data_IF_033441463483
#
_entry.id   IF_033441463483
#
_cell.length_a   1.000
_cell.length_b   1.000
_cell.length_c   1.000
_cell.angle_alpha   90.00
_cell.angle_beta   90.00
_cell.angle_gamma   90.00
#
_symmetry.space_group_name_H-M   'P 1'
#
loop_
_entity.id
_entity.type
_entity.pdbx_description
1 polymer ?
#
# COMPACT_ATOMS: atom_id res chain seq x y z
N UNK A 1 -7.95 -7.97 -18.00
CA UNK A 1 -8.45 -7.29 -16.85
C UNK A 1 -6.74 -6.61 -16.59
N UNK A 2 -5.70 -6.89 -16.33
CA UNK A 2 -4.04 -6.73 -16.25
C UNK A 2 -3.77 -5.29 -16.58
N UNK A 3 -4.29 -5.33 -18.35
CA UNK A 3 -4.15 -4.03 -18.81
C UNK A 3 -4.71 -3.04 -18.83
N UNK A 4 -5.96 -3.06 -17.77
CA UNK A 4 -6.54 -1.64 -17.11
C UNK A 4 -5.88 -1.72 -16.29
N UNK A 5 -5.29 -3.07 -15.19
CA UNK A 5 -4.50 -2.29 -13.89
C UNK A 5 -3.23 -1.43 -14.11
N UNK A 6 -2.25 -2.25 -14.75
CA UNK A 6 -0.99 -1.30 -15.76
C UNK A 6 -1.58 0.01 -16.20
N UNK A 7 -2.40 0.04 -16.90
CA UNK A 7 -2.51 1.55 -17.72
C UNK A 7 -3.56 2.63 -16.72
N UNK A 8 -4.31 2.03 -15.47
CA UNK A 8 -4.70 3.25 -14.36
C UNK A 8 -3.21 3.32 -13.67
N UNK A 9 -2.32 1.98 -13.37
CA UNK A 9 -1.06 2.76 -12.59
C UNK A 9 -0.55 3.71 -12.96
N UNK A 10 -0.29 3.74 -14.66
CA UNK A 10 0.79 4.79 -15.22
C UNK A 10 -0.16 5.86 -14.67
N UNK A 11 -1.11 5.73 -15.05
CA UNK A 11 -1.58 7.48 -15.03
C UNK A 11 -2.06 7.92 -13.61
N UNK A 12 -1.97 6.96 -12.73
CA UNK A 12 -2.09 7.53 -11.14
C UNK A 12 -0.60 8.12 -10.68
N UNK A 13 -0.03 7.43 -11.56
CA UNK A 13 2.01 7.62 -11.46
C UNK A 13 1.91 9.37 -12.33
N UNK A 14 1.26 9.81 -13.52
CA UNK A 14 1.51 10.99 -13.73
C UNK A 14 0.19 11.83 -13.67
N UNK A 15 -0.85 11.34 -13.57
CA UNK A 15 -1.85 12.31 -13.50
C UNK A 15 -3.19 11.63 -12.73
N UNK A 16 -2.77 11.60 -11.29
CA UNK A 16 -3.74 11.10 -10.13
C UNK A 16 -5.38 11.76 -10.35
N UNK A 17 -4.86 13.15 -10.52
CA UNK A 17 -6.66 13.42 -10.36
C UNK A 17 -7.80 13.26 -11.31
N UNK A 18 -6.63 13.13 -12.35
CA UNK A 18 -7.87 12.85 -13.49
C UNK A 18 -7.73 10.66 -13.68
N UNK A 19 -6.71 10.62 -13.38
CA UNK A 19 -7.14 8.96 -13.10
C UNK A 19 -8.35 8.52 -11.95
N UNK A 20 -8.52 9.26 -11.14
CA UNK A 20 -9.63 8.91 -10.02
C UNK A 20 -10.25 9.11 -10.33
N UNK A 21 -10.88 10.23 -11.01
CA UNK A 21 -11.89 10.77 -11.75
C UNK A 21 -12.69 10.19 -13.27
N UNK A 22 -11.77 9.87 -14.02
CA UNK A 22 -12.04 8.53 -14.66
C UNK A 22 -12.31 7.18 -13.98
N UNK A 23 -11.87 7.22 -13.19
CA UNK A 23 -11.70 5.17 -12.60
C UNK A 23 -12.98 5.18 -11.68
N UNK A 24 -13.50 6.54 -11.17
CA UNK A 24 -14.93 6.38 -10.49
C UNK A 24 -15.93 5.44 -11.53
N UNK A 25 -15.77 6.20 -12.94
CA UNK A 25 -16.67 5.44 -13.72
C UNK A 25 -16.88 4.44 -14.14
N UNK A 26 -15.30 3.82 -14.28
CA UNK A 26 -15.03 2.72 -14.59
C UNK A 26 -16.15 1.31 -14.04
N UNK A 27 -16.84 0.21 -15.00
CA UNK A 27 -17.62 -0.12 -14.21
C UNK A 27 -16.77 -1.65 -13.67
N UNK A 28 -15.23 -2.12 -13.95
CA UNK A 28 -14.47 -3.04 -13.17
C UNK A 28 -13.72 -2.01 -12.16
N UNK A 29 -13.97 -0.93 -11.10
CA UNK A 29 -13.55 0.00 -10.33
C UNK A 29 -12.35 -1.47 -8.81
N UNK A 30 -13.56 -1.30 -8.75
CA UNK A 30 -13.20 -2.22 -7.46
C UNK A 30 -12.12 -3.26 -7.78
N UNK A 31 -12.34 -4.33 -9.38
CA UNK A 31 -11.60 -5.30 -9.30
C UNK A 31 -10.21 -4.94 -9.72
N UNK A 32 -9.77 -3.45 -10.55
CA UNK A 32 -8.92 -3.06 -10.51
C UNK A 32 -7.96 -2.28 -9.05
N UNK A 33 -8.03 -1.97 -8.30
CA UNK A 33 -8.05 -2.06 -6.93
C UNK A 33 -7.74 -3.11 -6.26
N UNK A 34 -8.19 -4.35 -6.50
CA UNK A 34 -8.10 -5.45 -5.99
C UNK A 34 -7.06 -6.05 -6.20
N UNK A 35 -7.00 -5.99 -7.61
CA UNK A 35 -5.87 -6.94 -8.23
C UNK A 35 -4.80 -5.93 -8.44
N UNK A 36 -4.51 -4.79 -8.52
CA UNK A 36 -3.66 -3.68 -7.86
C UNK A 36 -2.94 -4.43 -6.61
N UNK A 37 -3.16 -4.34 -5.49
CA UNK A 37 -3.14 -4.89 -4.60
C UNK A 37 -2.45 -6.34 -4.44
N UNK A 38 -3.09 -7.13 -4.65
CA UNK A 38 -3.41 -8.32 -4.53
C UNK A 38 -1.65 -8.57 -5.85
N UNK A 39 -1.26 -8.26 -6.38
CA UNK A 39 -0.44 -8.43 -7.62
C UNK A 39 0.87 -8.09 -6.72
N UNK A 40 0.72 -6.35 -6.23
CA UNK A 40 1.80 -6.08 -5.46
C UNK A 40 2.22 -7.11 -4.33
N UNK A 41 0.76 -7.66 -3.62
CA UNK A 41 1.02 -8.38 -2.32
C UNK A 41 1.92 -10.05 -2.58
N UNK A 42 1.57 -10.42 -3.66
CA UNK A 42 2.03 -11.39 -4.00
C UNK A 42 3.26 -10.93 -4.60
N UNK A 43 3.56 -10.06 -5.47
CA UNK A 43 5.08 -9.89 -6.03
C UNK A 43 6.07 -9.30 -4.48
N UNK A 44 5.69 -9.28 -3.76
CA UNK A 44 6.24 -8.97 -2.24
C UNK A 44 6.31 -10.32 -1.40
N UNK A 45 5.18 -10.95 -1.27
CA UNK A 45 5.45 -12.39 -0.91
C UNK A 45 6.57 -13.36 -1.56
N UNK A 46 6.86 -12.93 -2.90
CA UNK A 46 8.36 -13.36 -3.96
C UNK A 46 9.70 -12.79 -3.03
N UNK A 47 9.29 -11.43 -2.66
CA UNK A 47 10.37 -10.78 -2.00
C UNK A 47 10.72 -11.54 -0.71
N UNK A 48 9.73 -11.44 -0.25
CA UNK A 48 9.97 -12.48 1.40
C UNK A 48 10.29 -13.80 1.50
N UNK A 49 10.03 -14.87 0.72
CA UNK A 49 10.91 -15.95 0.39
C UNK A 49 12.07 -16.00 -0.41
N UNK A 50 12.58 -14.89 -1.17
CA UNK A 50 13.60 -14.43 -1.86
C UNK A 50 14.73 -13.98 -0.31
N UNK A 51 14.01 -13.10 0.37
CA UNK A 51 14.53 -12.79 1.41
C UNK A 51 15.41 -13.96 2.44
N UNK A 52 14.00 -14.67 3.27
CA UNK A 52 14.39 -15.77 3.51
C UNK A 52 15.43 -16.99 2.99
N UNK A 53 15.33 -17.42 2.07
CA UNK A 53 16.36 -17.69 1.36
C UNK A 53 17.85 -17.38 1.40
N UNK A 54 17.71 -15.80 1.46
CA UNK A 54 19.13 -15.17 1.32
C UNK A 54 19.49 -15.04 2.91
N UNK A 55 18.97 -15.57 3.67
CA UNK A 55 19.34 -15.45 5.38
C UNK A 55 18.98 -14.36 6.29
N UNK A 56 18.08 -13.62 5.44
CA UNK A 56 17.75 -12.33 6.01
C UNK A 56 16.94 -12.69 7.18
N UNK A 57 17.32 -11.80 8.60
CA UNK A 57 16.27 -11.70 9.55
C UNK A 57 15.41 -10.50 9.99
N UNK A 58 14.25 -10.44 10.57
CA UNK A 58 13.85 -9.09 10.95
C UNK A 58 14.25 -8.22 11.14
N UNK A 59 14.82 -6.88 10.89
CA UNK A 59 15.29 -5.73 11.52
C UNK A 59 15.22 -5.53 13.19
N UNK A 60 13.43 -5.90 12.72
CA UNK A 60 12.75 -5.48 14.45
C UNK A 60 11.95 -7.08 14.96
N UNK A 61 11.62 -6.60 16.19
CA UNK A 61 11.23 -7.66 16.87
C UNK A 61 9.71 -8.22 15.97
N UNK A 62 8.83 -8.36 15.99
CA UNK A 62 7.03 -8.86 16.04
C UNK A 62 6.74 -8.61 16.80
N UNK A 63 5.18 -8.14 16.75
CA UNK A 63 4.47 -8.51 18.04
C UNK A 63 3.84 -9.41 17.80
N UNK A 64 3.58 -10.31 16.96
CA UNK A 64 3.22 -12.00 17.18
C UNK A 64 4.49 -12.53 17.34
N UNK A 65 4.19 -13.85 18.45
CA UNK A 65 5.19 -14.56 18.72
C UNK A 65 5.75 -15.56 17.31
N UNK A 66 6.60 -14.68 16.01
CA UNK A 66 6.67 -15.71 15.09
C UNK A 66 8.34 -15.92 14.88
N UNK A 67 8.86 -17.22 15.26
CA UNK A 67 10.23 -17.17 15.38
C UNK A 67 10.94 -16.51 13.97
N UNK A 68 11.98 -15.89 14.77
CA UNK A 68 13.43 -14.84 13.72
C UNK A 68 13.74 -15.20 12.62
N UNK A 69 13.96 -16.90 12.80
CA UNK A 69 14.53 -17.14 11.51
C UNK A 69 13.25 -17.60 10.26
N UNK A 70 11.88 -18.27 10.66
CA UNK A 70 10.95 -17.90 9.76
C UNK A 70 10.02 -17.05 9.53
N UNK A 71 10.46 -15.74 10.25
CA UNK A 71 9.43 -14.52 9.95
C UNK A 71 9.43 -14.41 8.96
N UNK A 72 10.11 -14.23 7.31
CA UNK A 72 10.10 -13.97 6.38
C UNK A 72 9.37 -15.88 5.37
N UNK A 73 9.69 -16.40 6.11
CA UNK A 73 8.45 -17.59 5.54
C UNK A 73 7.33 -17.62 5.68
N UNK A 74 7.20 -16.67 6.96
CA UNK A 74 5.30 -17.21 7.58
C UNK A 74 5.40 -15.27 6.64
N UNK A 75 5.85 -14.56 6.69
CA UNK A 75 5.21 -13.35 6.00
C UNK A 75 4.59 -13.49 4.32
N UNK A 76 5.27 -14.72 3.53
CA UNK A 76 5.37 -14.97 2.26
C UNK A 76 3.98 -15.62 1.94
N UNK A 77 3.23 -16.03 2.98
CA UNK A 77 1.87 -16.57 2.73
C UNK A 77 1.08 -15.68 3.43
N UNK A 78 1.08 -15.02 4.37
CA UNK A 78 0.10 -13.57 4.58
C UNK A 78 0.58 -12.46 4.39
N UNK A 79 1.47 -11.93 3.39
CA UNK A 79 1.61 -10.73 2.75
C UNK A 79 0.52 -10.76 1.93
N UNK A 80 -0.23 -11.71 0.82
CA UNK A 80 -0.73 -11.11 0.20
C UNK A 80 -2.27 -10.79 0.66
N UNK A 81 -2.78 -11.69 1.40
CA UNK A 81 -3.99 -11.67 2.31
C UNK A 81 -4.40 -10.78 2.95
N UNK A 82 -3.10 -10.13 3.65
CA UNK A 82 -2.34 -9.24 4.49
C UNK A 82 -2.84 -7.39 4.02
N UNK A 83 -2.50 -7.51 2.50
CA UNK A 83 -3.05 -6.54 1.88
C UNK A 83 -3.90 -6.21 1.46
N UNK A 84 -4.46 -6.81 0.57
CA UNK A 84 -6.04 -6.95 0.17
C UNK A 84 -7.33 -6.69 1.85
N UNK A 85 -6.78 -7.44 2.79
CA UNK A 85 -7.62 -7.25 4.50
C UNK A 85 -7.00 -5.46 4.51
N UNK A 86 -6.06 -5.05 4.46
CA UNK A 86 -5.56 -3.52 4.94
C UNK A 86 -5.76 -2.45 3.94
N UNK A 87 -6.23 -2.96 2.76
CA UNK A 87 -6.50 -2.34 1.47
C UNK A 87 -8.56 -2.40 1.51
N UNK A 88 -9.49 -2.88 2.07
CA UNK A 88 -10.36 -3.07 2.23
C UNK A 88 -10.90 -2.41 3.48
N UNK A 89 -9.78 -3.12 4.81
CA UNK A 89 -10.47 -2.03 5.83
C UNK A 89 -10.24 -0.33 5.86
N UNK A 90 -9.19 -0.36 5.06
CA UNK A 90 -8.80 1.09 5.03
C UNK A 90 -9.86 1.82 4.16
N UNK A 91 -10.49 1.39 3.12
CA UNK A 91 -11.54 1.84 2.43
C UNK A 91 -12.68 1.74 3.62
N UNK A 92 -13.01 0.69 3.90
CA UNK A 92 -14.12 0.86 4.68
C UNK A 92 -13.97 2.02 5.94
N UNK A 93 -12.56 2.32 6.49
CA UNK A 93 -12.77 3.46 7.30
C UNK A 93 -12.90 4.45 6.49
N UNK A 94 -12.23 5.26 5.55
CA UNK A 94 -12.36 6.28 4.84
C UNK A 94 -13.69 6.21 4.37
N UNK A 95 -14.68 5.01 4.13
CA UNK A 95 -16.30 5.52 3.62
C UNK A 95 -16.66 6.11 4.96
N UNK A 96 -16.66 4.93 5.66
CA UNK A 96 -17.64 5.54 7.33
C UNK A 96 -17.07 7.06 7.87
N UNK A 97 -16.36 7.69 7.47
CA UNK A 97 -15.37 8.75 7.42
C UNK A 97 -16.33 9.73 6.76
N UNK A 98 -16.57 9.38 5.55
CA UNK A 98 -17.37 10.42 4.14
C UNK A 98 -18.38 9.95 4.31
N UNK A 99 -18.69 9.20 4.49
CA UNK A 99 -20.04 8.29 4.29
C UNK A 99 -21.64 9.97 4.98
N UNK A 100 -20.75 10.04 6.38
CA UNK A 100 -21.52 11.17 7.31
C UNK A 100 -21.89 12.32 6.51
N UNK A 101 -20.80 12.71 5.32
CA UNK A 101 -21.17 13.94 4.26
C UNK A 101 -21.60 13.72 3.43
N UNK A 102 -21.26 12.37 2.41
CA UNK A 102 -21.17 11.74 0.96
C UNK A 102 -22.53 10.96 0.57
N UNK A 103 -23.50 10.90 1.69
CA UNK A 103 -24.11 9.64 1.56
C UNK A 103 -24.96 9.14 0.05
N UNK A 104 -24.48 9.67 -0.89
CA UNK A 104 -24.67 9.28 -2.66
C UNK A 104 -23.31 8.04 -3.29
N UNK A 105 -22.39 8.20 -2.25
CA UNK A 105 -20.87 7.07 -2.77
C UNK A 105 -21.24 5.81 -1.82
N UNK A 106 -20.86 5.43 -2.58
CA UNK A 106 -20.83 3.73 -2.07
C UNK A 106 -19.39 3.55 -1.40
N UNK A 107 -18.83 2.66 -0.78
CA UNK A 107 -17.39 1.88 -0.54
C UNK A 107 -17.12 1.02 -1.65
N UNK A 108 -17.88 0.61 -2.84
CA UNK A 108 -16.78 0.71 -3.78
C UNK A 108 -16.51 1.63 -4.73
N UNK A 109 -16.93 2.64 -4.69
CA UNK A 109 -16.51 3.84 -5.66
C UNK A 109 -14.61 4.14 -5.08
N UNK A 110 -14.28 4.34 -4.07
CA UNK A 110 -13.51 4.65 -2.81
C UNK A 110 -11.73 3.41 -3.13
N UNK A 111 -12.74 1.65 -3.45
CA UNK A 111 -11.83 0.67 -3.11
C UNK A 111 -10.69 0.83 -4.37
N UNK A 112 -10.96 1.22 -5.73
CA UNK A 112 -10.60 0.77 -6.87
C UNK A 112 -9.25 2.00 -7.08
N UNK A 113 -9.80 3.57 -6.76
CA UNK A 113 -8.89 4.25 -6.59
C UNK A 113 -7.62 4.42 -5.50
N UNK A 114 -7.98 3.92 -4.24
CA UNK A 114 -7.54 2.91 -3.08
C UNK A 114 -6.33 1.88 -3.11
N UNK A 115 -6.54 1.18 -4.19
CA UNK A 115 -5.90 -0.13 -4.05
C UNK A 115 -4.72 0.70 -4.98
N UNK A 116 -4.61 1.58 -5.67
CA UNK A 116 -3.26 2.27 -6.83
C UNK A 116 -2.58 2.95 -5.68
N UNK A 117 -3.49 3.66 -5.00
CA UNK A 117 -3.27 5.03 -4.00
C UNK A 117 -1.58 4.20 -3.12
N UNK A 118 -2.57 2.93 -2.43
CA UNK A 118 -1.65 2.10 -1.40
C UNK A 118 -0.58 1.43 -2.25
N UNK A 119 -0.88 0.79 -3.19
CA UNK A 119 0.33 -0.04 -3.82
C UNK A 119 1.61 0.92 -4.64
N UNK A 120 0.55 1.67 -5.30
CA UNK A 120 1.93 2.41 -6.46
C UNK A 120 3.54 2.82 -5.64
N UNK A 121 3.20 4.03 -4.09
CA UNK A 121 3.86 4.48 -3.29
C UNK A 121 5.40 3.19 -2.97
N UNK A 122 4.24 2.49 -2.17
CA UNK A 122 5.77 0.94 -1.72
C UNK A 122 5.83 -0.08 -2.72
N UNK A 123 5.42 0.02 -3.77
CA UNK A 123 6.08 -0.75 -5.16
C UNK A 123 7.12 -0.01 -4.96
N UNK A 124 7.73 1.39 -5.53
CA UNK A 124 8.78 2.16 -5.63
C UNK A 124 9.75 1.59 -4.46
N UNK A 125 8.81 2.75 -3.08
CA UNK A 125 9.66 2.97 -2.11
C UNK A 125 10.24 1.54 -0.93
N UNK A 126 9.21 0.44 -1.65
CA UNK A 126 9.75 -1.08 -0.76
C UNK A 126 10.07 -2.11 -1.09
N UNK A 127 9.30 -2.31 -2.26
CA UNK A 127 9.63 -3.21 -3.12
C UNK A 127 10.07 -3.63 -3.88
N UNK A 128 10.78 -2.50 -4.55
CA UNK A 128 11.82 -2.64 -5.69
C UNK A 128 13.29 -2.59 -4.87
N UNK A 129 13.87 -1.76 -3.92
CA UNK A 129 14.88 -1.55 -3.29
C UNK A 129 14.91 -3.33 -2.42
N UNK A 130 13.50 -3.74 -1.73
CA UNK A 130 14.01 -4.78 -1.26
C UNK A 130 14.29 -6.24 -1.98
N UNK A 131 13.68 -5.88 -3.31
CA UNK A 131 13.74 -7.32 -4.41
C UNK A 131 15.19 -7.33 -5.11
N UNK A 132 15.65 -5.98 -5.19
CA UNK A 132 16.19 -5.84 -6.60
C UNK A 132 17.78 -5.85 -5.80
N UNK A 133 17.91 -4.82 -4.84
CA UNK A 133 19.34 -4.28 -4.04
C UNK A 133 19.30 -5.13 -2.87
N UNK A 134 18.56 -5.79 -1.80
CA UNK A 134 18.59 -6.12 -0.70
C UNK A 134 19.36 -7.74 -0.96
N UNK A 135 18.80 -8.46 -2.37
CA UNK A 135 19.73 -9.68 -2.16
C UNK A 135 21.16 -9.63 -3.08
N UNK A 136 21.46 -8.60 -3.39
CA UNK A 136 22.69 -8.32 -4.12
C UNK A 136 23.83 -7.91 -3.17
N UNK A 137 22.94 -7.08 -2.16
CA UNK A 137 24.11 -6.82 -0.57
C UNK A 137 24.30 -7.57 0.18
N UNK A 138 23.40 -8.64 0.36
CA UNK A 138 23.39 -9.94 1.42
C UNK A 138 22.92 -9.14 2.65
N UNK A 139 22.58 -9.94 4.03
CA UNK A 139 21.92 -9.44 4.95
C UNK A 139 22.71 -8.21 5.87
N UNK A 140 24.85 -8.50 5.98
CA UNK A 140 25.43 -7.26 6.50
C UNK A 140 25.66 -6.02 5.06
N UNK A 141 25.02 -6.23 4.24
CA UNK A 141 24.75 -4.78 3.32
C UNK A 141 23.80 -4.38 2.95
N UNK A 142 22.82 -4.89 3.78
CA UNK A 142 21.24 -3.61 3.46
C UNK A 142 20.59 -3.29 4.98
N UNK A 143 20.49 -2.26 4.87
CA UNK A 143 20.18 -1.27 4.13
C UNK A 143 21.33 -1.07 3.19
N UNK A 144 21.77 -0.23 2.10
CA UNK A 144 22.93 0.48 1.37
C UNK A 144 23.74 1.20 2.05
N UNK A 145 22.34 2.50 2.41
CA UNK A 145 22.75 3.63 2.93
C UNK A 145 22.15 3.64 4.26
N UNK A 146 23.07 4.65 4.99
CA UNK A 146 22.68 5.16 6.67
C UNK A 146 21.06 5.09 7.24
N UNK A 147 20.79 4.70 7.77
CA UNK A 147 19.36 4.54 8.89
C UNK A 147 18.78 5.52 7.93
N UNK A 148 19.14 7.08 8.32
CA UNK A 148 18.71 8.39 7.81
C UNK A 148 18.13 8.69 6.72
N UNK A 149 18.83 7.94 5.62
CA UNK A 149 18.48 7.82 4.25
C UNK A 149 17.53 6.95 4.01
N UNK A 150 17.48 5.61 4.83
CA UNK A 150 16.46 4.84 4.65
C UNK A 150 15.30 5.43 5.59
N UNK A 151 15.05 6.22 6.48
CA UNK A 151 13.74 6.67 6.88
C UNK A 151 13.07 7.92 6.16
N UNK A 152 14.15 8.67 5.41
CA UNK A 152 14.22 9.68 4.60
C UNK A 152 13.22 8.71 2.98
N UNK A 153 13.53 7.82 2.66
CA UNK A 153 12.97 6.95 1.42
C UNK A 153 11.91 6.62 1.87
N UNK A 154 11.38 5.94 3.51
CA UNK A 154 10.18 5.09 3.95
C UNK A 154 9.00 6.61 3.84
N UNK A 155 9.83 7.69 4.46
CA UNK A 155 8.60 8.87 4.73
C UNK A 155 8.12 9.47 3.61
N UNK A 156 9.42 9.50 2.45
CA UNK A 156 8.34 9.84 1.23
C UNK A 156 7.82 8.87 0.06
N UNK A 157 7.21 7.49 0.54
CA UNK A 157 6.63 6.71 0.39
C UNK A 157 5.56 7.14 1.01
N UNK A 158 5.31 7.12 2.36
CA UNK A 158 4.74 7.24 3.35
C UNK A 158 3.65 8.85 2.89
N UNK A 159 4.33 10.07 2.65
CA UNK A 159 4.03 10.89 1.92
C UNK A 159 3.39 10.93 0.81
N UNK A 160 3.85 10.20 -0.32
CA UNK A 160 3.17 9.84 -1.37
C UNK A 160 1.72 9.39 -1.58
N UNK A 161 1.76 8.42 -0.31
CA UNK A 161 0.43 7.48 -0.66
C UNK A 161 -0.58 8.73 0.48
N UNK A 162 -0.11 9.08 1.17
CA UNK A 162 -0.92 10.14 1.91
C UNK A 162 -1.46 11.47 0.86
N UNK A 163 -0.51 11.99 0.12
CA UNK A 163 -1.30 12.63 -1.18
C UNK A 163 -2.12 11.73 -1.98
N UNK A 164 -2.07 10.63 -2.60
CA UNK A 164 -2.87 9.85 -3.38
C UNK A 164 -4.08 9.38 -2.62
N UNK A 165 -3.97 9.57 -1.33
CA UNK A 165 -5.49 8.80 -0.56
C UNK A 165 -6.10 10.10 -0.38
N UNK A 166 -5.52 11.40 -0.28
CA UNK A 166 -6.00 12.75 -0.25
C UNK A 166 -7.07 13.50 -1.34
N UNK A 167 -6.15 12.80 -2.79
CA UNK A 167 -6.57 13.21 -4.07
C UNK A 167 -7.75 11.84 -4.37
N UNK A 168 -7.82 10.50 -3.90
CA UNK A 168 -8.82 9.63 -4.09
C UNK A 168 -9.80 10.31 -3.69
N UNK A 169 -9.93 10.69 -2.46
CA UNK A 169 -10.90 11.33 -1.61
C UNK A 169 -11.42 12.33 -2.03
N UNK A 170 -10.91 13.28 -2.55
CA UNK A 170 -11.22 14.70 -3.28
C UNK A 170 -12.56 14.62 -4.35
N UNK A 171 -11.57 13.32 -4.81
CA UNK A 171 -12.36 12.98 -6.53
C UNK A 171 -13.73 12.33 -6.53
N UNK A 172 -13.44 11.15 -4.83
CA UNK A 172 -14.50 10.56 -5.09
C UNK A 172 -15.93 10.63 -4.37
N UNK A 173 -15.36 11.31 -3.61
CA UNK A 173 -16.48 12.31 -2.45
C UNK A 173 -17.07 13.64 -2.23
N UNK A 174 -16.13 14.19 -3.84
CA UNK A 174 -15.41 15.76 -3.89
C UNK A 174 -15.84 16.34 -2.09
N UNK A 175 -15.07 15.70 -1.37
CA UNK A 175 -14.53 15.99 -0.15
C UNK A 175 -13.78 17.52 -0.50
N UNK A 176 -14.17 18.22 1.09
CA UNK A 176 -13.26 19.19 1.20
C UNK A 176 -12.31 18.94 1.69
N UNK A 177 -10.68 19.91 1.32
CA UNK A 177 -9.48 20.02 2.12
C UNK A 177 -9.09 19.20 2.91
N UNK A 178 -10.14 20.12 4.33
CA UNK A 178 -10.01 19.21 5.33
C UNK A 178 -10.69 17.69 5.52
N UNK A 179 -11.41 17.33 5.22
CA UNK A 179 -12.01 15.63 5.02
C UNK A 179 -11.45 14.77 4.06
N UNK A 180 -10.50 15.62 3.31
CA UNK A 180 -9.51 14.67 2.88
C UNK A 180 -8.08 14.41 2.98
N UNK A 181 -8.20 15.28 3.67
CA UNK A 181 -6.79 14.83 4.97
C UNK A 181 -7.15 14.35 6.14
N UNK A 182 -7.67 14.16 6.37
CA UNK A 182 -8.47 13.51 7.36
C UNK A 182 -8.51 12.09 7.15
N UNK A 183 -9.20 11.98 5.67
CA UNK A 183 -9.01 10.89 5.29
C UNK A 183 -7.69 10.07 4.80
N UNK A 184 -6.95 11.11 4.97
CA UNK A 184 -5.28 10.19 4.60
C UNK A 184 -5.20 10.18 5.69
N UNK A 185 -4.84 10.72 6.86
CA UNK A 185 -4.75 10.70 8.09
C UNK A 185 -5.36 9.36 8.72
N UNK A 186 -6.32 9.03 8.28
CA UNK A 186 -7.42 7.95 9.15
C UNK A 186 -6.43 6.31 7.92
N UNK A 187 -6.20 6.65 6.85
CA UNK A 187 -6.10 5.93 6.06
C UNK A 187 -4.73 5.03 6.57
N UNK A 188 -3.97 6.25 6.88
CA UNK A 188 -2.52 6.63 7.38
C UNK A 188 -2.31 5.60 8.29
N UNK A 189 -3.29 5.77 9.48
CA UNK A 189 -3.35 5.17 10.68
C UNK A 189 -4.46 3.76 10.12
N UNK A 190 -4.67 3.60 9.70
CA UNK A 190 -5.24 2.06 9.56
C UNK A 190 -3.77 1.43 9.25
N UNK A 191 -3.38 1.60 7.87
CA UNK A 191 -2.56 1.53 7.27
C UNK A 191 -1.30 0.95 8.76
N UNK A 192 -0.79 1.76 9.35
CA UNK A 192 0.27 1.69 10.06
C UNK A 192 -0.58 0.67 11.46
N UNK A 193 -1.17 0.53 11.29
CA UNK A 193 -1.67 -0.36 13.03
C UNK A 193 -1.83 -1.76 12.16
N UNK A 194 -2.06 -1.80 11.03
CA UNK A 194 -1.77 -3.02 10.14
C UNK A 194 -0.78 -3.17 10.02
N UNK A 195 0.22 -2.76 10.33
CA UNK A 195 1.72 -3.18 9.80
C UNK A 195 2.16 -3.56 11.49
N UNK A 196 1.84 -2.73 12.36
CA UNK A 196 2.20 -2.79 13.78
C UNK A 196 2.65 -4.56 14.18
N UNK A 197 1.07 -4.65 13.62
CA UNK A 197 0.88 -6.40 13.91
C UNK A 197 2.02 -7.23 13.35
N UNK A 198 2.73 -7.04 12.42
CA UNK A 198 3.77 -7.93 11.87
C UNK A 198 4.66 -6.73 12.24
N UNK A 199 5.37 -5.74 12.75
CA UNK A 199 6.33 -4.62 12.66
C UNK A 199 6.09 -4.40 14.61
N UNK A 200 7.30 -5.25 15.18
CA UNK A 200 7.18 -4.19 16.82
C UNK A 200 8.21 -3.14 16.78
#
# INVERSE_FOLDING_TARGET
MLGKVFSYAWRWIVRPGKAAEDQLYEERNVWIGFWTVAIFGLLYAITAILLWLAGFKPAFETILPIPRDSYYLWQTFFTAPWAVLTWFLTGGVIHLWNYIFSRKRRLADILGPLGLALAIPWFFFTWIPETFVAPILGPSGFPPWPVWAEMIRLAIGVLWMAVLIFIATRKVYEANWLRAAGSAILGLAVFAVMFLIFLR
#
